data_IF_308133416840
#
_entry.id   IF_308133416840
#
_cell.length_a   1.000
_cell.length_b   1.000
_cell.length_c   1.000
_cell.angle_alpha   90.00
_cell.angle_beta   90.00
_cell.angle_gamma   90.00
#
_symmetry.space_group_name_H-M   'P 1'
#
loop_
_entity.id
_entity.type
_entity.pdbx_description
1 polymer ?
#
# COMPACT_ATOMS: atom_id res chain seq x y z
N UNK A 1 1.39 4.60 17.97
CA UNK A 1 1.71 3.09 17.94
C UNK A 1 0.40 2.29 17.34
N UNK A 2 0.44 1.96 15.91
CA UNK A 2 -0.25 0.89 15.73
C UNK A 2 -0.81 0.35 15.70
N UNK A 3 -2.01 -0.07 16.17
CA UNK A 3 -2.63 -1.37 16.73
C UNK A 3 -2.24 -2.75 15.93
N UNK A 4 -1.18 -2.79 14.82
CA UNK A 4 -1.16 -4.00 14.33
C UNK A 4 0.12 -4.46 14.54
N UNK A 5 0.95 -4.03 15.30
CA UNK A 5 1.65 -4.57 15.73
C UNK A 5 1.62 -5.10 17.38
N UNK A 6 0.57 -5.10 18.05
CA UNK A 6 0.26 -5.31 19.42
C UNK A 6 -0.16 -6.94 19.63
N UNK A 7 -0.52 -7.33 18.87
CA UNK A 7 -0.33 -8.73 19.12
C UNK A 7 1.01 -9.73 19.17
N UNK A 8 1.77 -9.46 18.64
CA UNK A 8 3.08 -9.80 18.08
C UNK A 8 3.81 -9.14 18.93
N UNK A 9 3.44 -8.23 19.61
CA UNK A 9 4.61 -7.73 20.52
C UNK A 9 4.09 -8.15 22.05
N UNK A 10 2.69 -8.65 22.24
CA UNK A 10 2.16 -9.36 23.73
C UNK A 10 2.75 -10.58 23.48
N UNK A 11 2.81 -11.36 22.25
CA UNK A 11 3.50 -12.98 22.48
C UNK A 11 4.79 -12.71 22.31
N UNK A 12 4.97 -12.04 22.19
CA UNK A 12 6.73 -11.60 22.22
C UNK A 12 7.78 -11.93 21.31
N UNK A 13 6.78 -13.10 19.85
CA UNK A 13 7.11 -13.39 19.05
C UNK A 13 6.77 -13.43 17.57
N UNK A 14 7.58 -13.20 16.38
CA UNK A 14 6.51 -12.68 15.43
C UNK A 14 6.14 -14.03 15.22
N UNK A 15 6.65 -15.13 15.05
CA UNK A 15 6.45 -16.73 14.36
C UNK A 15 5.25 -17.19 14.47
N UNK A 16 5.41 -17.06 16.31
CA UNK A 16 4.33 -17.78 17.22
C UNK A 16 2.57 -16.78 17.04
N UNK A 17 2.69 -15.65 16.79
CA UNK A 17 1.75 -14.87 16.74
C UNK A 17 0.96 -14.82 15.30
N UNK A 18 2.05 -15.51 14.49
CA UNK A 18 1.17 -15.42 12.73
C UNK A 18 0.69 -16.99 12.72
N UNK A 19 1.49 -17.87 13.14
CA UNK A 19 0.66 -18.97 13.49
C UNK A 19 -0.64 -19.11 14.52
N UNK A 20 -0.72 -18.25 15.40
CA UNK A 20 -1.98 -17.97 16.17
C UNK A 20 -2.68 -17.29 15.32
N UNK A 21 -3.05 -16.34 14.19
CA UNK A 21 -3.07 -15.57 13.32
C UNK A 21 -3.75 -16.50 12.14
N UNK A 22 -3.13 -17.70 12.17
CA UNK A 22 -2.76 -18.50 10.54
C UNK A 22 -4.40 -19.36 11.34
N UNK A 23 -4.34 -20.11 12.37
CA UNK A 23 -5.67 -20.99 13.17
C UNK A 23 -6.86 -19.84 13.77
N UNK A 24 -6.56 -18.75 13.77
CA UNK A 24 -7.68 -18.12 13.71
C UNK A 24 -8.71 -17.35 12.34
N UNK A 25 -8.18 -17.25 11.82
CA UNK A 25 -8.84 -16.84 10.17
C UNK A 25 -9.47 -17.95 9.61
N UNK A 26 -10.35 -17.64 8.93
CA UNK A 26 -10.64 -18.37 8.03
C UNK A 26 -9.83 -19.15 6.26
N UNK A 27 -9.98 -20.34 6.12
CA UNK A 27 -8.76 -20.21 5.14
C UNK A 27 -9.71 -19.48 3.79
N UNK A 28 -8.50 -19.07 3.09
CA UNK A 28 -9.04 -18.32 1.84
C UNK A 28 -8.56 -16.85 1.83
N UNK A 29 -8.44 -16.40 3.28
CA UNK A 29 -7.66 -14.80 3.66
C UNK A 29 -6.26 -14.98 3.47
N UNK A 30 -5.76 -13.95 2.66
CA UNK A 30 -4.21 -13.70 2.86
C UNK A 30 -3.89 -13.46 4.14
N UNK A 31 -2.42 -14.54 4.40
CA UNK A 31 -1.36 -14.57 5.98
C UNK A 31 -0.69 -13.01 5.16
N UNK A 32 -0.51 -12.06 5.74
CA UNK A 32 0.76 -11.07 6.15
C UNK A 32 1.30 -11.26 7.43
N UNK A 33 2.78 -10.96 7.23
CA UNK A 33 3.62 -11.18 8.64
C UNK A 33 4.59 -9.57 8.52
N UNK A 34 4.38 -8.47 9.67
CA UNK A 34 5.25 -7.99 9.35
C UNK A 34 6.92 -8.44 10.05
N UNK A 35 7.96 -8.06 9.48
CA UNK A 35 9.20 -8.76 9.49
C UNK A 35 10.22 -7.56 9.94
N UNK A 36 9.61 -6.73 10.76
CA UNK A 36 10.45 -5.24 11.10
C UNK A 36 10.37 -5.28 12.63
N UNK A 37 10.32 -5.93 13.42
CA UNK A 37 9.73 -5.68 14.91
C UNK A 37 11.25 -6.47 15.59
N UNK A 38 11.41 -7.70 15.95
CA UNK A 38 12.51 -8.59 16.89
C UNK A 38 13.92 -8.99 15.93
N UNK A 39 14.07 -8.89 14.83
CA UNK A 39 14.81 -9.64 14.27
C UNK A 39 15.36 -8.66 12.81
N UNK A 40 16.61 -8.56 12.20
CA UNK A 40 16.62 -8.24 10.87
C UNK A 40 15.64 -9.27 10.04
N UNK A 41 15.16 -7.91 8.90
CA UNK A 41 13.88 -8.24 7.75
C UNK A 41 13.83 -9.63 7.20
N UNK A 42 15.39 -10.31 6.55
CA UNK A 42 15.42 -11.33 5.80
C UNK A 42 15.81 -12.33 6.55
N UNK A 43 15.86 -12.27 8.12
CA UNK A 43 15.49 -13.52 8.90
C UNK A 43 14.26 -13.82 9.63
N UNK A 44 13.55 -12.45 9.66
CA UNK A 44 12.49 -12.80 10.24
C UNK A 44 11.34 -13.29 8.97
N UNK A 45 11.81 -12.65 7.73
CA UNK A 45 10.96 -13.25 6.57
C UNK A 45 11.32 -14.62 6.46
N UNK A 46 12.29 -15.61 6.73
CA UNK A 46 12.56 -16.66 6.65
C UNK A 46 12.07 -17.69 7.43
N UNK A 47 11.94 -16.41 8.58
CA UNK A 47 11.67 -17.81 9.93
C UNK A 47 9.68 -17.56 10.08
N UNK A 48 9.11 -16.51 9.45
CA UNK A 48 7.94 -16.63 9.21
C UNK A 48 7.42 -17.47 8.48
N UNK A 49 8.15 -17.56 7.14
CA UNK A 49 8.10 -18.51 5.60
C UNK A 49 8.12 -20.06 6.25
N UNK A 50 9.10 -20.48 6.87
CA UNK A 50 8.90 -21.94 7.59
C UNK A 50 7.88 -22.43 8.37
N UNK A 51 7.53 -21.29 8.93
CA UNK A 51 6.93 -21.83 10.13
C UNK A 51 4.87 -21.66 9.79
N UNK A 52 5.09 -21.02 8.53
CA UNK A 52 3.05 -20.74 7.95
C UNK A 52 3.38 -21.81 6.92
N UNK A 53 4.18 -21.91 6.06
CA UNK A 53 4.63 -22.75 4.93
C UNK A 53 4.12 -21.99 3.41
N UNK A 54 2.99 -22.82 2.97
CA UNK A 54 1.85 -23.01 2.33
C UNK A 54 0.76 -21.69 2.58
N UNK A 55 0.49 -21.81 4.25
CA UNK A 55 -0.15 -20.97 4.63
C UNK A 55 0.07 -18.92 4.13
N UNK A 56 1.55 -19.17 4.41
CA UNK A 56 2.03 -17.86 4.06
C UNK A 56 1.77 -16.97 2.52
N UNK A 57 0.92 -15.78 2.91
CA UNK A 57 0.55 -15.52 1.28
C UNK A 57 1.87 -14.07 0.78
N UNK A 58 2.58 -13.29 2.22
CA UNK A 58 3.23 -12.55 1.69
C UNK A 58 3.82 -11.49 3.23
N UNK A 59 5.02 -11.20 3.17
CA UNK A 59 5.50 -10.36 3.87
C UNK A 59 5.56 -8.67 4.09
N UNK A 60 5.77 -8.41 5.26
CA UNK A 60 5.18 -6.70 5.01
C UNK A 60 6.39 -6.08 5.75
N UNK A 61 7.04 -5.09 4.91
CA UNK A 61 7.86 -4.56 5.55
C UNK A 61 7.62 -3.43 5.81
N UNK A 62 7.74 -2.19 6.77
CA UNK A 62 7.80 -1.25 6.59
C UNK A 62 8.54 0.01 6.91
N UNK A 63 8.16 0.91 5.36
CA UNK A 63 8.91 1.82 4.71
C UNK A 63 8.66 3.22 6.11
N UNK A 64 8.89 3.13 7.04
CA UNK A 64 8.61 3.81 8.00
C UNK A 64 9.60 5.28 8.10
N UNK A 65 11.16 4.96 7.95
CA UNK A 65 11.99 6.14 7.83
C UNK A 65 13.33 5.96 6.48
N UNK A 66 14.26 6.12 6.58
CA UNK A 66 15.18 5.86 5.84
C UNK A 66 16.30 4.79 5.91
N UNK A 67 15.56 4.24 7.17
CA UNK A 67 16.66 2.66 7.72
C UNK A 67 16.60 1.55 6.60
N UNK A 68 15.55 1.80 5.39
CA UNK A 68 15.38 0.76 4.49
C UNK A 68 15.85 0.96 3.04
N UNK A 69 16.42 0.08 2.42
CA UNK A 69 17.47 0.35 1.26
C UNK A 69 16.56 -0.45 0.20
N UNK A 70 16.97 -0.41 -1.02
CA UNK A 70 16.78 -1.39 -2.08
C UNK A 70 17.28 -2.64 -1.90
N UNK A 71 18.41 -2.31 -1.65
CA UNK A 71 19.47 -3.62 -1.24
C UNK A 71 18.78 -4.89 -0.21
N UNK A 72 18.41 -3.87 1.25
CA UNK A 72 17.21 -4.78 2.20
C UNK A 72 16.01 -5.81 0.98
N UNK A 73 15.12 -5.23 0.56
CA UNK A 73 14.49 -5.95 -0.21
C UNK A 73 15.21 -7.09 -0.96
N UNK A 74 15.98 -6.57 -1.71
CA UNK A 74 16.46 -7.66 -2.82
C UNK A 74 17.34 -8.90 -1.87
N UNK A 75 18.18 -8.63 -0.41
CA UNK A 75 18.30 -9.64 0.45
C UNK A 75 16.96 -10.34 1.46
N UNK A 76 15.97 -9.68 1.60
CA UNK A 76 14.79 -10.54 1.98
C UNK A 76 14.74 -11.36 1.22
N UNK A 77 14.72 -11.03 -0.82
CA UNK A 77 13.91 -11.86 -1.38
C UNK A 77 14.87 -13.08 -1.84
N UNK A 78 16.27 -12.94 -1.47
CA UNK A 78 16.90 -13.63 -1.90
C UNK A 78 17.56 -15.00 -0.91
N UNK A 79 16.97 -14.74 0.48
CA UNK A 79 17.14 -15.61 1.40
C UNK A 79 15.59 -16.35 1.58
N UNK A 80 14.72 -15.54 1.39
CA UNK A 80 13.15 -16.63 0.88
C UNK A 80 13.54 -17.40 -0.33
N UNK A 81 14.21 -16.88 -1.30
CA UNK A 81 14.16 -18.09 -2.38
C UNK A 81 15.44 -19.31 -1.98
N UNK A 82 16.25 -18.62 -1.84
CA UNK A 82 17.43 -20.08 -0.61
C UNK A 82 16.45 -20.37 0.09
N UNK A 83 15.64 -20.27 0.95
CA UNK A 83 14.83 -21.19 2.00
C UNK A 83 13.59 -21.85 1.16
N UNK A 84 13.90 -22.03 0.11
CA UNK A 84 12.71 -22.95 -0.79
C UNK A 84 11.20 -21.98 -0.92
N UNK A 85 11.17 -21.05 -1.25
CA UNK A 85 9.83 -19.59 -1.02
C UNK A 85 9.57 -19.21 -2.62
N UNK A 86 10.63 -19.48 -3.45
CA UNK A 86 10.80 -19.09 -4.71
C UNK A 86 9.92 -18.12 -5.29
N UNK A 87 9.70 -16.89 -5.32
CA UNK A 87 8.46 -16.32 -5.88
C UNK A 87 7.56 -16.06 -5.52
N UNK A 88 7.36 -17.18 -4.27
CA UNK A 88 5.71 -17.89 -3.85
C UNK A 88 5.67 -16.71 -2.48
N UNK A 89 6.06 -16.37 -1.35
CA UNK A 89 5.93 -15.59 -0.34
C UNK A 89 6.24 -14.25 -1.20
N UNK A 90 4.98 -13.48 -1.42
CA UNK A 90 4.86 -11.89 -1.90
C UNK A 90 5.42 -10.92 -0.87
N UNK A 91 6.08 -9.93 -1.62
CA UNK A 91 6.75 -8.73 -0.63
C UNK A 91 5.70 -7.39 -0.37
N UNK A 92 5.46 -7.16 0.43
CA UNK A 92 4.57 -5.54 0.56
C UNK A 92 4.97 -4.78 1.83
N UNK A 93 5.27 -3.29 1.05
CA UNK A 93 5.56 -2.07 1.72
C UNK A 93 4.27 -1.51 2.66
N UNK A 94 4.53 -0.76 3.97
CA UNK A 94 3.51 -0.62 4.84
C UNK A 94 4.16 0.73 5.29
N UNK A 95 3.72 2.17 4.73
CA UNK A 95 4.36 3.24 5.79
C UNK A 95 4.33 4.69 4.68
N UNK A 96 5.27 5.03 4.63
CA UNK A 96 5.43 6.31 3.97
C UNK A 96 5.88 6.12 2.56
N UNK A 97 4.91 5.76 1.55
CA UNK A 97 4.88 5.25 0.37
C UNK A 97 4.60 6.24 -0.47
N UNK A 98 5.49 6.50 -0.86
CA UNK A 98 5.12 8.27 -2.05
C UNK A 98 4.98 7.45 -3.43
N UNK A 99 4.27 8.54 -4.56
CA UNK A 99 4.29 8.23 -5.40
C UNK A 99 5.40 8.44 -6.21
N UNK A 100 6.58 9.09 -5.73
CA UNK A 100 8.34 9.00 -6.30
C UNK A 100 8.52 8.17 -5.70
N UNK A 101 8.69 7.33 -4.61
CA UNK A 101 8.81 6.14 -3.90
C UNK A 101 8.69 4.76 -5.02
N UNK A 102 7.14 4.82 -5.27
CA UNK A 102 6.70 3.63 -6.65
C UNK A 102 7.03 3.88 -7.49
N UNK A 103 7.59 5.18 -7.63
CA UNK A 103 8.06 5.40 -9.31
C UNK A 103 9.59 4.87 -9.25
N UNK A 104 10.54 4.93 -8.61
CA UNK A 104 12.01 4.68 -7.96
C UNK A 104 11.96 3.20 -7.81
N UNK A 105 10.89 2.19 -7.56
CA UNK A 105 10.60 0.92 -7.39
C UNK A 105 10.51 0.08 -8.62
N UNK A 106 9.26 1.08 -9.33
CA UNK A 106 9.25 0.27 -10.41
C UNK A 106 10.09 0.16 -11.33
N UNK A 107 11.00 1.34 -11.70
CA UNK A 107 11.93 1.53 -12.42
C UNK A 107 13.40 0.32 -12.00
N UNK A 108 13.48 0.28 -10.83
CA UNK A 108 14.64 -0.32 -10.95
C UNK A 108 14.05 -2.12 -10.60
N UNK A 109 12.94 -2.36 -11.12
CA UNK A 109 12.21 -3.76 -11.07
C UNK A 109 12.35 -4.56 -9.88
N UNK A 110 12.22 -3.19 -8.99
CA UNK A 110 12.34 -3.72 -7.28
C UNK A 110 11.50 -4.83 -6.84
N UNK A 111 11.29 -5.99 -6.16
CA UNK A 111 10.74 -7.01 -5.72
C UNK A 111 9.85 -6.73 -4.89
N UNK A 112 8.96 -5.72 -5.19
CA UNK A 112 7.84 -5.29 -4.19
C UNK A 112 6.04 -5.93 -5.22
N UNK A 113 5.46 -6.39 -4.44
CA UNK A 113 4.05 -7.20 -5.21
C UNK A 113 3.24 -6.16 -4.77
N UNK A 114 3.04 -5.53 -3.72
CA UNK A 114 2.11 -4.04 -3.31
C UNK A 114 2.35 -2.93 -2.35
N UNK A 115 1.69 -2.40 -2.20
CA UNK A 115 1.91 -0.89 -0.97
C UNK A 115 1.21 -1.08 -0.36
N UNK A 116 0.62 -0.52 1.12
CA UNK A 116 -0.18 -0.03 1.80
C UNK A 116 -0.09 1.34 1.87
N UNK A 117 -1.52 2.21 1.16
CA UNK A 117 -1.01 3.56 1.38
C UNK A 117 -2.05 4.19 1.97
N UNK A 118 -1.73 4.65 3.25
CA UNK A 118 -2.67 5.15 3.74
C UNK A 118 -2.44 6.72 4.32
N UNK A 119 -1.69 7.36 5.00
CA UNK A 119 -1.17 8.82 5.01
C UNK A 119 -1.72 9.79 3.91
N UNK A 120 -0.44 9.63 2.92
CA UNK A 120 -0.65 9.99 1.62
C UNK A 120 -2.71 10.29 0.67
N UNK A 121 -2.81 9.24 1.19
CA UNK A 121 -4.35 9.23 0.75
C UNK A 121 -5.30 9.80 1.33
N UNK A 122 -5.50 9.50 2.30
CA UNK A 122 -6.11 9.96 3.63
C UNK A 122 -6.34 11.48 3.89
N UNK A 123 -4.37 11.75 3.91
CA UNK A 123 -4.28 13.06 4.52
C UNK A 123 -3.99 13.81 3.20
N UNK A 124 -4.80 13.72 1.67
CA UNK A 124 -4.94 14.65 0.78
C UNK A 124 -5.31 16.01 0.96
N UNK A 125 -4.68 16.98 0.69
CA UNK A 125 -5.86 18.59 0.70
C UNK A 125 -6.76 18.00 -0.01
N UNK A 126 -7.82 18.78 0.60
CA UNK A 126 -9.34 18.56 -0.03
C UNK A 126 -8.99 19.59 -0.82
N UNK A 127 -10.05 19.55 -2.24
CA UNK A 127 -9.46 20.82 -3.35
C UNK A 127 -10.98 21.62 -2.74
N UNK A 128 -10.18 22.90 -2.58
CA UNK A 128 -11.58 23.84 -2.73
C UNK A 128 -12.31 24.23 -4.14
N UNK A 129 -13.58 23.45 -4.08
CA UNK A 129 -15.06 23.39 -4.27
C UNK A 129 -15.59 24.80 -4.29
N UNK A 130 -15.51 25.67 -4.69
CA UNK A 130 -16.66 26.96 -5.02
C UNK A 130 -18.21 26.80 -5.91
N UNK A 131 -19.11 26.50 -5.25
CA UNK A 131 -20.60 26.20 -6.12
C UNK A 131 -21.09 27.67 -6.71
N UNK A 132 -21.43 28.37 -7.60
CA UNK A 132 -22.18 29.38 -7.92
C UNK A 132 -23.18 28.71 -8.83
N UNK A 133 -24.54 29.74 -8.02
CA UNK A 133 -25.68 29.78 -8.98
C UNK A 133 -25.01 30.32 -10.56
N UNK A 134 -25.61 29.84 -11.41
CA UNK A 134 -25.54 30.31 -13.05
C UNK A 134 -26.76 30.74 -13.45
N UNK A 135 -27.87 29.81 -13.72
CA UNK A 135 -29.14 30.00 -13.95
C UNK A 135 -30.18 29.56 -12.57
N UNK A 136 -31.19 30.36 -12.88
CA UNK A 136 -32.19 30.36 -12.05
C UNK A 136 -33.90 30.19 -12.90
N UNK A 137 -34.88 29.13 -12.75
CA UNK A 137 -35.70 28.84 -14.16
C UNK A 137 -35.29 28.99 -15.22
N UNK A 138 -34.38 28.52 -15.73
CA UNK A 138 -34.01 28.53 -17.03
C UNK A 138 -33.29 30.33 -17.36
N UNK A 139 -33.52 30.83 -16.51
CA UNK A 139 -33.31 32.40 -16.54
C UNK A 139 -31.92 32.75 -16.37
N UNK A 140 -30.85 33.08 -17.04
CA UNK A 140 -29.21 33.47 -16.66
C UNK A 140 -29.30 33.67 -15.39
N UNK A 141 -28.49 33.70 -14.12
CA UNK A 141 -28.22 34.54 -13.17
C UNK A 141 -26.83 33.72 -12.22
N UNK A 142 -26.55 35.22 -11.84
CA UNK A 142 -24.88 34.77 -11.71
C UNK A 142 -24.45 35.67 -10.99
N UNK A 143 -23.29 35.80 -9.77
CA UNK A 143 -22.56 36.71 -8.83
C UNK A 143 -21.89 37.50 -10.31
N UNK A 144 -21.95 38.81 -9.36
CA UNK A 144 -21.09 39.82 -10.31
C UNK A 144 -19.79 39.32 -10.86
N UNK A 145 -18.66 39.32 -12.13
CA UNK A 145 -17.76 38.56 -12.02
C UNK A 145 -17.76 37.35 -12.91
N UNK A 146 -18.66 36.84 -12.65
CA UNK A 146 -19.13 35.05 -12.87
C UNK A 146 -19.81 34.99 -14.44
N UNK A 147 -19.52 33.89 -14.86
CA UNK A 147 -19.96 33.56 -16.35
C UNK A 147 -21.45 32.61 -15.89
N UNK A 148 -22.38 33.09 -17.02
CA UNK A 148 -23.92 32.49 -17.10
C UNK A 148 -23.82 31.33 -17.63
N UNK A 149 -25.33 30.48 -17.12
CA UNK A 149 -25.00 29.39 -17.99
C UNK A 149 -23.97 28.09 -17.21
N UNK A 150 -24.84 27.25 -17.79
CA UNK A 150 -23.33 25.49 -17.93
C UNK A 150 -21.95 25.87 -18.27
N UNK A 151 -21.41 25.16 -17.57
CA UNK A 151 -19.92 25.92 -18.29
C UNK A 151 -20.01 24.47 -19.49
N UNK A 152 -19.37 24.93 -20.64
CA UNK A 152 -18.94 24.05 -21.39
C UNK A 152 -18.29 22.79 -20.80
N UNK A 153 -18.14 21.36 -21.75
CA UNK A 153 -17.82 19.79 -21.20
C UNK A 153 -16.32 20.14 -21.26
N UNK A 154 -15.53 19.93 -20.19
CA UNK A 154 -13.71 20.48 -20.12
C UNK A 154 -12.95 18.77 -20.91
N UNK A 155 -14.06 17.73 -21.23
CA UNK A 155 -14.03 16.69 -22.44
C UNK A 155 -13.65 16.83 -23.69
N UNK A 156 -12.83 16.87 -24.51
CA UNK A 156 -12.38 17.01 -25.84
C UNK A 156 -13.25 15.78 -26.44
N UNK A 157 -14.17 15.86 -27.60
CA UNK A 157 -14.52 15.35 -28.81
C UNK A 157 -14.10 14.86 -29.59
N UNK A 158 -13.70 13.63 -29.89
CA UNK A 158 -13.49 13.29 -30.75
C UNK A 158 -13.72 14.14 -32.10
N UNK A 159 -12.84 14.46 -33.26
CA UNK A 159 -13.36 15.48 -34.47
C UNK A 159 -13.74 14.40 -35.46
N UNK A 160 -13.29 13.25 -35.29
CA UNK A 160 -13.86 11.97 -36.44
C UNK A 160 -14.04 10.67 -35.99
N UNK A 161 -15.29 10.39 -36.27
CA UNK A 161 -15.87 9.20 -35.75
C UNK A 161 -15.27 7.97 -36.98
N UNK A 162 -14.83 6.65 -36.35
CA UNK A 162 -14.84 6.00 -37.31
C UNK A 162 -16.57 5.23 -37.31
#
# INVERSE_FOLDING_TARGET
MAARYVVILLDGDTTRAARAFDRALPPGLPRLAPIDLFHAEADQAVRVALALGDALTGVVFAARDATWTQETLQRVRAQLDLAGFPRRVKIFLDGAVSAELVRALDSTRAMVDGYFVGAQIGGAPPLPLTVNVRACNDMPLTRRGQTYGAPPSLRLKPMFRE
#
